data_IF_872622097610
#
_entry.id   IF_872622097610
#
_cell.length_a   1.000
_cell.length_b   1.000
_cell.length_c   1.000
_cell.angle_alpha   90.00
_cell.angle_beta   90.00
_cell.angle_gamma   90.00
#
_symmetry.space_group_name_H-M   'P 1'
#
loop_
_entity.id
_entity.type
_entity.pdbx_description
1 polymer ?
#
# COMPACT_ATOMS: atom_id res chain seq x y z
N UNK A 1 -6.80 11.23 0.69
CA UNK A 1 -7.18 9.72 -0.05
C UNK A 1 -8.47 9.64 0.78
N UNK A 2 -9.58 9.46 -0.72
CA UNK A 2 -11.08 8.41 -0.01
C UNK A 2 -11.11 7.27 -0.80
N UNK A 3 -10.47 5.85 -0.20
CA UNK A 3 -10.86 4.55 -0.57
C UNK A 3 -12.22 4.19 -0.08
N UNK A 4 -12.95 3.90 -0.94
CA UNK A 4 -14.53 3.29 -1.05
C UNK A 4 -14.94 2.02 -1.14
N UNK A 5 -15.00 1.34 0.27
CA UNK A 5 -14.80 0.03 0.89
C UNK A 5 -16.52 -0.51 -0.02
N UNK A 6 -16.31 -1.31 -1.36
CA UNK A 6 -17.26 -1.19 -1.75
C UNK A 6 -17.46 -3.44 -1.69
N UNK A 7 -17.90 -3.51 -0.25
CA UNK A 7 -18.34 -4.75 0.36
C UNK A 7 -19.55 -5.62 -0.89
N UNK A 8 -19.17 -6.31 -1.85
CA UNK A 8 -20.48 -6.74 -2.14
C UNK A 8 -20.00 -8.56 -1.24
N UNK A 9 -21.31 -8.67 -0.79
CA UNK A 9 -21.88 -9.94 -0.87
C UNK A 9 -22.73 -10.83 -1.72
N UNK A 10 -21.33 -11.79 -1.82
CA UNK A 10 -22.14 -12.87 -2.66
C UNK A 10 -23.09 -14.27 -2.17
N UNK A 11 -24.13 -13.97 -2.56
CA UNK A 11 -25.06 -15.11 -2.24
C UNK A 11 -24.86 -16.45 -2.77
N UNK A 12 -25.37 -17.77 -1.74
CA UNK A 12 -25.40 -18.97 -2.28
C UNK A 12 -25.89 -19.66 -3.78
N UNK A 13 -24.65 -20.28 -4.37
CA UNK A 13 -25.12 -21.36 -5.03
C UNK A 13 -24.68 -22.48 -5.16
N UNK A 14 -24.51 -23.57 -4.02
CA UNK A 14 -24.03 -24.42 -3.60
C UNK A 14 -23.91 -25.69 -4.74
N UNK A 15 -24.54 -26.01 -5.61
CA UNK A 15 -24.97 -27.14 -6.27
C UNK A 15 -24.53 -27.19 -7.19
N UNK A 16 -23.69 -26.36 -8.07
CA UNK A 16 -23.17 -26.75 -9.10
C UNK A 16 -21.02 -27.05 -9.62
N UNK A 17 -20.83 -26.49 -7.68
CA UNK A 17 -19.34 -26.70 -7.63
C UNK A 17 -18.33 -28.15 -7.90
N UNK A 18 -19.23 -28.77 -7.07
CA UNK A 18 -18.99 -30.22 -7.18
C UNK A 18 -18.52 -30.92 -8.04
N UNK A 19 -18.65 -30.65 -9.47
CA UNK A 19 -18.58 -32.06 -10.66
C UNK A 19 -17.60 -31.32 -11.18
N UNK A 20 -17.14 -29.69 -11.53
CA UNK A 20 -16.32 -28.87 -11.38
C UNK A 20 -15.02 -29.27 -11.05
N UNK A 21 -14.93 -29.35 -9.68
CA UNK A 21 -13.89 -29.49 -8.74
C UNK A 21 -13.12 -30.51 -9.28
N UNK A 22 -13.35 -32.09 -9.34
CA UNK A 22 -12.76 -33.02 -9.48
C UNK A 22 -12.15 -32.96 -11.35
N UNK A 23 -11.80 -32.64 -11.99
CA UNK A 23 -11.72 -32.03 -13.28
C UNK A 23 -10.36 -31.42 -13.55
N UNK A 24 -10.37 -30.41 -12.43
CA UNK A 24 -9.45 -29.38 -12.40
C UNK A 24 -8.10 -29.39 -11.90
N UNK A 25 -8.66 -30.75 -11.33
CA UNK A 25 -7.62 -30.81 -9.57
C UNK A 25 -5.69 -30.54 -10.07
N UNK A 26 -5.54 -31.06 -11.20
CA UNK A 26 -4.24 -31.11 -11.95
C UNK A 26 -3.52 -29.99 -12.50
N UNK A 27 -4.43 -28.96 -12.46
CA UNK A 27 -4.49 -27.59 -13.15
C UNK A 27 -4.55 -26.27 -12.15
N UNK A 28 -4.72 -26.52 -11.15
CA UNK A 28 -4.40 -25.54 -10.19
C UNK A 28 -2.85 -25.31 -10.04
N UNK A 29 -2.17 -25.17 -11.16
CA UNK A 29 -1.05 -24.04 -11.02
C UNK A 29 -1.18 -22.78 -10.33
N UNK A 30 -0.60 -22.37 -9.33
CA UNK A 30 -1.22 -21.28 -8.13
C UNK A 30 -1.09 -20.19 -9.04
N UNK A 31 -2.43 -20.07 -9.00
CA UNK A 31 -3.51 -18.70 -8.92
C UNK A 31 -2.90 -18.25 -7.72
N UNK A 32 -1.67 -17.15 -8.36
CA UNK A 32 -1.89 -15.30 -6.90
C UNK A 32 -3.18 -15.00 -7.16
N UNK A 33 -3.94 -15.26 -6.10
CA UNK A 33 -4.93 -14.13 -6.55
C UNK A 33 -4.78 -13.59 -5.64
N UNK A 34 -4.20 -12.14 -7.22
CA UNK A 34 -4.27 -10.63 -6.30
C UNK A 34 -5.30 -10.57 -5.73
N UNK A 35 -5.35 -10.97 -3.89
CA UNK A 35 -6.29 -10.10 -3.19
C UNK A 35 -5.67 -8.66 -2.83
N UNK A 36 -6.42 -8.10 -3.26
CA UNK A 36 -6.38 -6.57 -3.29
C UNK A 36 -5.98 -6.20 -1.27
N UNK A 37 -5.45 -6.25 -1.16
CA UNK A 37 -5.25 -5.84 0.27
C UNK A 37 -5.64 -4.36 0.65
N UNK A 38 -7.32 -4.51 0.70
CA UNK A 38 -7.46 -3.02 0.74
C UNK A 38 -6.74 -1.75 2.06
N UNK A 39 -5.42 -2.38 2.75
CA UNK A 39 -4.79 -1.94 3.35
C UNK A 39 -3.39 -1.16 2.07
N UNK A 40 -3.18 -1.87 1.67
CA UNK A 40 -2.31 -1.44 0.41
C UNK A 40 -3.07 -0.33 -0.50
N UNK A 41 -4.17 -0.46 -1.24
CA UNK A 41 -5.02 0.37 -2.00
C UNK A 41 -5.05 1.77 -1.17
N UNK A 42 -5.25 1.99 0.11
CA UNK A 42 -5.22 2.62 0.60
C UNK A 42 -4.08 3.32 1.02
N UNK A 43 -3.12 2.73 1.38
CA UNK A 43 -1.36 3.49 1.49
C UNK A 43 -1.36 4.06 -0.28
N UNK A 44 -1.55 3.20 -1.20
CA UNK A 44 -1.09 3.49 -2.84
C UNK A 44 -1.77 4.93 -2.86
N UNK A 45 -2.85 4.72 -2.76
CA UNK A 45 -3.75 6.20 -3.30
C UNK A 45 -3.80 7.18 -2.29
N UNK A 46 -2.92 7.01 -1.23
CA UNK A 46 -2.46 8.45 -0.10
C UNK A 46 -1.17 8.79 -0.73
N UNK A 47 -0.35 7.80 -0.76
CA UNK A 47 0.98 8.04 -0.63
C UNK A 47 1.52 8.70 -2.26
N UNK A 48 0.83 8.61 -3.50
CA UNK A 48 0.97 8.50 -4.50
C UNK A 48 1.36 10.18 -4.72
N UNK A 49 0.53 11.12 -3.61
CA UNK A 49 0.56 12.32 -3.41
C UNK A 49 1.77 13.32 -3.26
N UNK A 50 2.93 11.83 -2.44
CA UNK A 50 4.23 12.33 -1.93
C UNK A 50 5.08 11.65 -2.83
N UNK A 51 5.15 10.76 -3.74
CA UNK A 51 6.00 9.96 -4.47
C UNK A 51 7.05 11.28 -5.93
N UNK A 52 6.06 11.95 -6.09
CA UNK A 52 6.95 13.02 -7.14
C UNK A 52 7.81 14.30 -6.11
N UNK A 53 7.31 14.01 -4.74
CA UNK A 53 8.58 15.13 -3.90
C UNK A 53 9.47 14.24 -3.36
N UNK A 54 9.33 13.11 -3.16
CA UNK A 54 10.37 11.88 -2.60
C UNK A 54 11.13 11.44 -3.77
N UNK A 55 11.06 11.12 -4.75
CA UNK A 55 11.50 10.83 -6.41
C UNK A 55 12.43 11.92 -6.73
N UNK A 56 12.11 13.58 -5.81
CA UNK A 56 13.30 14.38 -6.25
C UNK A 56 12.38 15.49 -7.22
N UNK A 57 11.15 15.09 -8.01
CA UNK A 57 10.64 15.80 -9.00
C UNK A 57 10.31 17.17 -8.33
N UNK A 58 9.78 17.35 -7.69
CA UNK A 58 9.23 18.27 -7.14
C UNK A 58 10.18 19.24 -5.48
N UNK A 59 9.70 20.18 -6.48
CA UNK A 59 10.30 21.16 -5.17
C UNK A 59 10.00 20.96 -3.31
N UNK A 60 8.75 21.06 -3.60
CA UNK A 60 8.05 20.81 -1.92
C UNK A 60 7.26 19.68 -2.34
N UNK A 61 6.70 19.35 -0.75
CA UNK A 61 5.49 18.12 -1.15
C UNK A 61 4.45 19.40 -1.07
N UNK A 62 3.21 18.45 -1.60
CA UNK A 62 2.11 19.19 -1.76
C UNK A 62 1.19 19.38 -0.28
N UNK A 63 0.52 20.32 -0.81
CA UNK A 63 -0.49 20.20 0.98
C UNK A 63 -1.40 18.11 1.07
N UNK A 64 -2.17 17.77 0.07
CA UNK A 64 -2.34 16.90 0.11
C UNK A 64 -1.68 15.26 0.60
N UNK A 65 0.07 15.93 -0.14
CA UNK A 65 0.44 14.72 1.15
C UNK A 65 1.08 14.77 2.04
N UNK A 66 0.90 15.90 2.57
CA UNK A 66 1.35 15.98 4.38
C UNK A 66 -0.30 15.87 4.62
N UNK A 67 -1.19 16.00 4.10
CA UNK A 67 -2.46 15.49 4.55
C UNK A 67 -3.03 14.44 5.03
N UNK A 68 -2.34 13.30 3.57
CA UNK A 68 -2.79 11.98 3.27
C UNK A 68 -1.57 11.20 4.33
N UNK A 69 -0.35 12.28 4.34
CA UNK A 69 0.85 11.55 5.48
C UNK A 69 0.42 11.38 6.61
N UNK A 70 -0.43 12.51 6.96
CA UNK A 70 -0.67 12.52 8.59
C UNK A 70 -1.44 11.88 8.56
N UNK A 71 -2.65 11.26 8.13
CA UNK A 71 -3.96 10.38 8.08
C UNK A 71 -3.38 8.80 8.18
N UNK A 72 -2.41 8.35 6.89
CA UNK A 72 -1.95 6.89 7.13
C UNK A 72 -0.65 6.85 8.69
N UNK A 73 -0.27 7.79 9.13
CA UNK A 73 0.38 7.89 10.70
C UNK A 73 -0.51 7.23 11.48
N UNK A 74 -1.42 8.36 11.06
CA UNK A 74 -3.11 8.52 12.45
C UNK A 74 -3.15 6.78 12.46
N UNK A 75 -3.65 5.99 11.35
CA UNK A 75 -4.12 4.90 11.39
C UNK A 75 -3.30 3.54 11.38
N UNK A 76 -1.89 4.03 10.63
CA UNK A 76 -1.33 2.23 10.78
C UNK A 76 -1.64 2.01 12.57
N UNK A 77 -1.46 2.51 13.66
CA UNK A 77 -1.84 2.15 14.96
C UNK A 77 -2.81 1.49 15.50
N UNK A 78 -3.95 1.33 14.50
CA UNK A 78 -4.59 0.70 14.65
C UNK A 78 -4.92 -0.61 13.70
N UNK A 79 -4.25 -1.03 12.99
CA UNK A 79 -4.08 -2.24 11.84
C UNK A 79 -3.37 -3.22 12.65
N UNK A 80 -3.35 -4.32 12.86
CA UNK A 80 -2.97 -5.66 13.17
C UNK A 80 -1.48 -5.77 12.46
N UNK A 81 -0.36 -5.62 13.02
CA UNK A 81 0.52 -5.38 11.85
C UNK A 81 1.05 -4.72 11.16
N UNK A 82 0.12 -3.50 11.43
CA UNK A 82 0.56 -2.18 10.75
C UNK A 82 1.40 -1.60 10.12
N UNK A 83 3.04 -1.34 10.90
CA UNK A 83 3.98 -1.07 10.67
C UNK A 83 4.47 -1.96 9.32
N UNK A 84 4.44 -2.89 9.62
CA UNK A 84 5.00 -4.01 9.16
C UNK A 84 4.47 -4.46 7.58
N UNK A 85 2.98 -3.88 7.44
CA UNK A 85 1.80 -4.16 6.32
C UNK A 85 2.41 -2.71 5.74
N UNK A 86 2.49 -1.74 6.56
CA UNK A 86 2.61 -0.08 5.50
C UNK A 86 4.13 0.12 4.63
N UNK A 87 5.27 -0.94 5.35
CA UNK A 87 6.32 -1.07 4.93
C UNK A 87 6.10 -1.98 3.27
N UNK A 88 5.56 -2.89 3.13
CA UNK A 88 5.50 -3.85 2.30
C UNK A 88 4.46 -2.85 1.14
N UNK A 89 3.67 -2.36 1.86
CA UNK A 89 2.60 -1.33 1.00
C UNK A 89 3.65 -0.65 0.11
N UNK A 90 4.01 0.62 0.69
CA UNK A 90 5.14 1.45 0.28
C UNK A 90 5.80 0.58 -0.64
N UNK A 91 6.78 -0.75 -0.32
CA UNK A 91 7.78 -1.25 -1.05
C UNK A 91 7.15 -1.74 -2.54
N UNK A 92 5.82 -2.31 -2.36
CA UNK A 92 5.08 -3.19 -3.34
C UNK A 92 4.68 -1.91 -4.70
N UNK A 93 3.98 -0.34 -3.80
CA UNK A 93 3.57 0.81 -4.62
C UNK A 93 4.92 1.07 -5.42
N UNK A 94 6.31 1.45 -4.74
CA UNK A 94 7.19 1.64 -5.66
C UNK A 94 7.71 0.48 -6.67
N UNK A 95 7.43 -0.57 -6.54
CA UNK A 95 7.83 -1.08 -7.41
C UNK A 95 6.95 -1.39 -8.43
N UNK A 96 5.56 -1.62 -8.62
CA UNK A 96 4.36 -1.65 -9.28
C UNK A 96 4.49 -0.60 -10.59
N UNK A 97 5.40 0.59 -10.59
CA UNK A 97 4.85 1.15 -11.63
C UNK A 97 6.84 1.93 -11.69
N UNK A 98 7.07 2.81 -13.25
CA UNK A 98 8.59 3.61 -13.25
C UNK A 98 8.53 4.73 -12.09
N UNK A 99 9.11 5.08 -11.34
CA UNK A 99 9.48 6.65 -11.29
C UNK A 99 11.50 6.71 -10.74
N UNK A 100 11.45 7.77 -10.52
CA UNK A 100 12.81 7.74 -9.72
C UNK A 100 13.27 7.33 -8.55
N UNK A 101 14.40 6.79 -8.17
CA UNK A 101 14.86 6.07 -6.53
C UNK A 101 14.46 7.69 -5.42
N UNK A 102 14.09 6.36 -4.53
CA UNK A 102 13.44 7.69 -3.38
C UNK A 102 14.83 8.44 -2.68
N UNK A 103 14.51 9.56 -2.61
CA UNK A 103 15.97 10.33 -2.01
C UNK A 103 15.69 10.34 -0.53
N UNK A 104 16.70 10.13 -0.11
CA UNK A 104 16.40 9.43 1.47
C UNK A 104 16.24 10.98 2.22
N UNK A 105 17.40 11.79 1.79
CA UNK A 105 16.78 13.07 2.28
C UNK A 105 15.65 13.84 1.84
N UNK A 106 14.78 13.68 1.04
CA UNK A 106 14.01 14.27 0.31
C UNK A 106 12.81 13.81 1.58
N UNK A 107 12.78 12.18 1.68
CA UNK A 107 12.19 11.69 2.75
C UNK A 107 12.01 12.24 4.10
N UNK A 108 13.35 13.09 5.00
CA UNK A 108 13.45 12.97 5.93
C UNK A 108 13.39 15.11 5.66
N UNK A 109 13.59 15.57 4.74
CA UNK A 109 12.63 17.22 5.05
C UNK A 109 11.44 17.20 4.81
N UNK A 110 10.83 16.29 4.01
CA UNK A 110 9.26 15.77 4.20
C UNK A 110 8.23 15.94 5.26
N UNK A 111 9.40 14.90 6.36
CA UNK A 111 8.95 14.60 7.42
C UNK A 111 9.02 16.04 8.16
N UNK A 112 9.64 17.03 7.74
CA UNK A 112 9.81 18.30 8.97
C UNK A 112 9.16 19.25 8.48
N UNK A 113 8.74 19.24 6.94
CA UNK A 113 7.98 20.20 6.33
C UNK A 113 6.53 19.71 6.36
N UNK A 114 6.20 18.55 6.46
CA UNK A 114 4.90 18.00 6.91
C UNK A 114 4.59 18.00 8.65
N UNK A 115 5.47 18.83 9.46
CA UNK A 115 5.61 18.94 10.88
C UNK A 115 5.18 17.46 11.13
N UNK A 116 5.04 16.09 10.81
CA UNK A 116 5.13 15.07 11.58
C UNK A 116 5.99 13.94 11.90
N UNK A 117 6.22 13.57 12.78
CA UNK A 117 7.43 11.74 13.30
C UNK A 117 6.40 10.72 12.07
N UNK A 118 7.19 10.22 11.58
CA UNK A 118 6.69 9.31 10.45
C UNK A 118 7.03 7.38 11.75
N UNK A 119 5.56 6.77 11.63
CA UNK A 119 5.03 6.02 12.07
C UNK A 119 5.09 5.22 11.61
N UNK A 120 5.70 4.67 10.48
CA UNK A 120 6.30 3.55 9.43
C UNK A 120 7.19 4.34 8.72
N UNK A 121 8.05 3.39 7.89
CA UNK A 121 9.06 3.66 7.17
C UNK A 121 8.34 3.62 5.56
N UNK A 122 9.41 4.21 4.97
CA UNK A 122 9.18 4.73 3.35
C UNK A 122 10.53 4.62 2.89
N UNK A 123 10.36 3.41 2.08
CA UNK A 123 11.95 3.00 1.17
C UNK A 123 11.27 1.93 0.47
N UNK A 124 11.97 1.74 -1.17
CA UNK A 124 11.79 0.73 -2.25
C UNK A 124 12.48 -0.48 -1.92
N UNK A 125 13.23 -0.77 -0.99
CA UNK A 125 14.04 -1.84 -0.58
C UNK A 125 14.67 -2.19 0.42
N UNK A 126 13.41 -2.22 1.39
CA UNK A 126 13.44 -2.08 2.93
C UNK A 126 13.29 -3.57 3.21
N UNK A 127 13.89 -4.10 4.09
CA UNK A 127 13.42 -5.22 4.36
C UNK A 127 12.59 -5.46 5.84
N UNK A 128 11.19 -5.10 4.79
CA UNK A 128 10.42 -5.23 6.07
C UNK A 128 9.84 -6.27 6.79
N UNK A 129 10.20 -8.05 6.36
CA UNK A 129 10.46 -8.53 7.40
C UNK A 129 10.52 -8.57 8.90
N UNK A 130 11.59 -7.79 9.03
CA UNK A 130 12.27 -7.44 10.35
C UNK A 130 11.91 -6.25 11.17
N UNK A 131 10.84 -5.74 10.31
CA UNK A 131 9.76 -4.37 11.68
C UNK A 131 8.92 -5.29 12.52
#
# INVERSE_FOLDING_TARGET
>A
CYYKNNMSAKKNQLAFVAIVLIIISPYYNASKIFHEDAICDEVDACFAYCEVYVDGIAANPTRECCDNLLILNGRVKYIDNGVRKYCYCIEDFSNSHYHRPYLQSRILNMTRICGIHRSFPISEHMDCSKL
#
